data_IF_660487809327
#
_entry.id   IF_660487809327
#
_cell.length_a   1.000
_cell.length_b   1.000
_cell.length_c   1.000
_cell.angle_alpha   90.00
_cell.angle_beta   90.00
_cell.angle_gamma   90.00
#
_symmetry.space_group_name_H-M   'P 1'
#
loop_
_entity.id
_entity.type
_entity.pdbx_description
1 polymer ?
#
# COMPACT_ATOMS: atom_id res chain seq x y z
N UNK A 1 -4.24 -13.03 0.17
CA UNK A 1 -5.17 -14.22 -0.77
C UNK A 1 -5.46 -13.95 -1.87
N UNK A 2 -5.58 -14.78 -2.82
CA UNK A 2 -6.53 -14.07 -4.06
C UNK A 2 -7.41 -14.88 -4.40
N UNK A 3 -8.24 -14.36 -4.46
CA UNK A 3 -9.77 -15.85 -4.69
C UNK A 3 -9.68 -16.22 -6.43
N UNK A 4 -10.70 -17.08 -6.39
CA UNK A 4 -10.47 -17.89 -7.72
C UNK A 4 -11.55 -16.51 -8.79
N UNK A 5 -11.74 -15.50 -8.88
CA UNK A 5 -12.60 -14.86 -9.13
C UNK A 5 -11.58 -13.24 -9.37
N UNK A 6 -10.31 -13.23 -9.34
CA UNK A 6 -9.11 -12.69 -8.98
C UNK A 6 -9.31 -11.49 -8.11
N UNK A 7 -10.03 -11.69 -7.01
CA UNK A 7 -10.25 -10.39 -5.57
C UNK A 7 -8.78 -10.46 -4.89
N UNK A 8 -8.12 -10.01 -4.37
CA UNK A 8 -6.98 -9.71 -3.80
C UNK A 8 -7.79 -9.36 -2.61
N UNK A 9 -7.40 -10.20 -1.38
CA UNK A 9 -7.32 -9.65 0.21
C UNK A 9 -5.89 -9.68 0.83
N UNK A 10 -5.64 -8.60 1.43
CA UNK A 10 -4.55 -8.52 2.48
C UNK A 10 -5.07 -8.43 3.48
N UNK A 11 -4.40 -10.11 4.42
CA UNK A 11 -4.83 -10.32 5.61
C UNK A 11 -3.64 -9.52 7.15
N UNK A 12 -2.33 -9.36 6.42
CA UNK A 12 -1.48 -8.71 7.68
C UNK A 12 -0.39 -7.92 6.80
N UNK A 13 0.08 -6.87 7.44
CA UNK A 13 1.21 -6.67 6.65
C UNK A 13 2.54 -5.91 8.02
N UNK A 14 3.50 -6.44 7.91
CA UNK A 14 4.69 -6.13 8.81
C UNK A 14 5.71 -5.37 8.30
N UNK A 15 5.25 -4.05 9.38
CA UNK A 15 6.83 -2.94 8.51
C UNK A 15 8.08 -2.73 9.84
N UNK A 16 8.96 -3.03 9.50
CA UNK A 16 10.05 -2.54 10.31
C UNK A 16 11.09 -1.44 9.30
N UNK A 17 11.77 -0.46 9.72
CA UNK A 17 11.47 0.75 9.90
C UNK A 17 12.61 1.01 10.37
N UNK A 18 13.60 2.09 10.13
CA UNK A 18 14.90 2.35 10.96
C UNK A 18 15.34 4.50 10.55
N UNK A 19 14.35 4.81 11.68
CA UNK A 19 14.28 6.68 11.22
C UNK A 19 15.05 6.91 11.91
N UNK A 20 16.02 6.33 12.38
CA UNK A 20 17.46 6.94 13.57
C UNK A 20 17.03 6.91 15.12
N UNK A 21 18.42 7.05 16.01
CA UNK A 21 18.16 6.76 17.03
C UNK A 21 17.32 7.64 18.20
N UNK A 22 15.84 8.47 17.54
CA UNK A 22 15.27 9.07 18.28
C UNK A 22 13.55 8.85 16.98
N UNK A 23 12.29 8.16 18.55
CA UNK A 23 11.02 8.67 18.02
C UNK A 23 10.80 9.57 19.13
N UNK A 24 10.44 10.58 18.55
CA UNK A 24 9.84 11.47 19.99
C UNK A 24 8.72 11.05 20.33
N UNK A 25 7.43 10.95 19.58
CA UNK A 25 6.39 10.08 19.95
C UNK A 25 5.79 8.77 18.77
N UNK A 26 5.96 7.65 20.01
CA UNK A 26 6.39 5.94 19.28
C UNK A 26 4.74 6.29 18.59
N UNK A 27 3.92 6.40 18.93
CA UNK A 27 2.39 6.36 19.17
C UNK A 27 1.86 6.77 17.37
N UNK A 28 2.55 8.20 17.69
CA UNK A 28 1.82 8.66 16.10
C UNK A 28 3.16 8.01 14.74
N UNK A 29 4.07 7.64 15.28
CA UNK A 29 5.22 7.04 14.41
C UNK A 29 4.46 5.82 14.10
N UNK A 30 4.00 5.22 14.19
CA UNK A 30 3.28 3.29 14.16
C UNK A 30 1.77 4.17 13.20
N UNK A 31 1.04 5.30 13.82
CA UNK A 31 0.00 5.25 12.80
C UNK A 31 0.45 6.16 11.49
N UNK A 32 1.68 6.94 11.50
CA UNK A 32 2.25 7.55 10.11
C UNK A 32 2.23 6.13 9.35
N UNK A 33 3.12 5.09 10.01
CA UNK A 33 3.33 4.05 8.81
C UNK A 33 2.30 2.96 8.46
N UNK A 34 0.95 3.27 9.55
CA UNK A 34 -0.43 2.51 9.12
C UNK A 34 -1.09 3.01 8.23
N UNK A 35 -1.14 4.48 8.22
CA UNK A 35 -1.43 5.63 7.14
C UNK A 35 -1.24 5.42 5.84
N UNK A 36 0.39 4.93 6.04
CA UNK A 36 1.01 5.01 4.72
C UNK A 36 0.85 3.86 3.79
N UNK A 37 0.83 2.85 4.65
CA UNK A 37 0.81 1.41 4.56
C UNK A 37 -1.07 1.26 3.72
N UNK A 38 -1.83 2.16 4.59
CA UNK A 38 -3.49 2.33 3.96
C UNK A 38 -3.72 2.66 2.25
N UNK A 39 -2.97 3.98 2.34
CA UNK A 39 -2.62 4.61 1.40
C UNK A 39 -1.98 4.26 0.19
N UNK A 40 -1.03 3.55 0.36
CA UNK A 40 0.15 2.39 -0.74
C UNK A 40 -1.22 1.35 -1.34
N UNK A 41 -1.77 0.82 -0.28
CA UNK A 41 -2.82 -0.37 -0.98
C UNK A 41 -3.96 0.25 -1.52
N UNK A 42 -4.50 1.77 -1.56
CA UNK A 42 -5.22 2.22 -2.70
C UNK A 42 -5.26 2.67 -3.56
N UNK A 43 -3.64 2.96 -3.95
CA UNK A 43 -3.04 3.62 -4.81
C UNK A 43 -2.54 2.13 -5.77
N UNK A 44 -2.30 1.15 -5.03
CA UNK A 44 -1.93 0.03 -5.92
C UNK A 44 -3.36 -0.78 -6.48
N UNK A 45 -4.28 -0.95 -5.70
CA UNK A 45 -5.59 -1.11 -5.89
C UNK A 45 -6.38 -0.52 -7.43
N UNK A 46 -6.82 0.66 -7.38
CA UNK A 46 -7.69 1.06 -7.98
C UNK A 46 -7.44 2.59 -8.18
N UNK A 47 -6.12 3.24 -7.79
CA UNK A 47 -6.35 4.82 -7.64
C UNK A 47 -5.68 4.63 -8.97
N UNK A 48 -6.37 5.84 -9.62
CA UNK A 48 -5.91 6.39 -11.29
C UNK A 48 -6.26 7.59 -11.64
N UNK A 49 -5.21 8.57 -11.96
CA UNK A 49 -5.68 9.89 -13.03
C UNK A 49 -4.99 9.66 -14.65
N UNK A 50 -6.15 9.89 -15.09
CA UNK A 50 -6.01 9.80 -16.59
C UNK A 50 -6.37 11.28 -17.19
N UNK A 51 -5.34 11.75 -18.30
CA UNK A 51 -5.57 13.10 -18.54
C UNK A 51 -6.26 12.97 -20.21
N UNK A 52 -6.73 13.46 -20.50
CA UNK A 52 -7.91 13.62 -21.67
C UNK A 52 -8.16 15.13 -22.42
N UNK A 53 -7.27 15.03 -23.48
CA UNK A 53 -7.66 16.41 -24.45
C UNK A 53 -6.70 17.83 -22.66
N UNK A 54 -5.84 17.51 -22.44
CA UNK A 54 -5.29 17.82 -21.60
C UNK A 54 -6.01 18.35 -20.15
N UNK A 55 -6.82 17.76 -19.81
CA UNK A 55 -7.77 18.00 -18.69
C UNK A 55 -7.45 16.52 -18.16
N UNK A 56 -7.18 16.63 -16.59
CA UNK A 56 -7.82 15.58 -15.41
C UNK A 56 -9.40 14.93 -15.69
N UNK A 57 -9.64 13.93 -15.66
CA UNK A 57 -10.69 12.92 -15.83
C UNK A 57 -11.16 12.61 -14.48
N UNK A 58 -10.71 12.69 -13.90
CA UNK A 58 -11.34 11.97 -12.47
C UNK A 58 -11.76 13.65 -11.74
N UNK A 59 -12.87 13.39 -10.59
CA UNK A 59 -13.33 15.18 -10.84
C UNK A 59 -13.48 15.04 -9.86
N UNK A 60 -13.95 13.57 -8.51
CA UNK A 60 -13.98 13.78 -7.12
C UNK A 60 -14.03 12.31 -6.87
N UNK A 61 -14.61 12.66 -5.41
CA UNK A 61 -14.01 10.75 -5.03
C UNK A 61 -14.87 9.51 -5.06
N UNK A 62 -16.01 9.44 -6.48
CA UNK A 62 -16.11 8.80 -6.46
C UNK A 62 -15.33 8.03 -7.96
N UNK A 63 -14.67 8.97 -7.98
CA UNK A 63 -13.84 8.50 -9.47
C UNK A 63 -12.23 8.25 -8.64
N UNK A 64 -11.77 8.23 -7.52
CA UNK A 64 -10.80 7.73 -7.54
C UNK A 64 -11.40 7.24 -5.91
N UNK A 65 -11.29 5.39 -6.02
CA UNK A 65 -11.65 4.72 -4.85
C UNK A 65 -10.25 4.81 -3.99
N UNK A 66 -10.32 4.61 -2.88
CA UNK A 66 -9.87 4.50 -1.73
C UNK A 66 -10.36 3.27 -0.77
N UNK A 67 -9.07 2.42 -0.17
CA UNK A 67 -9.15 1.48 0.35
C UNK A 67 -10.09 1.72 1.90
N UNK A 68 -10.98 1.21 2.09
CA UNK A 68 -11.95 1.62 3.12
C UNK A 68 -11.56 0.91 4.15
N UNK A 69 -12.01 0.84 5.62
CA UNK A 69 -11.98 0.01 7.00
C UNK A 69 -11.99 -0.97 7.19
N UNK A 70 -13.15 -1.77 6.48
CA UNK A 70 -13.46 -2.66 5.97
C UNK A 70 -12.60 -3.99 4.82
N UNK A 71 -11.82 -2.80 4.15
CA UNK A 71 -11.12 -3.28 2.84
C UNK A 71 -9.61 -3.35 3.88
N UNK A 72 -9.56 -2.57 4.46
CA UNK A 72 -7.49 -2.51 4.82
C UNK A 72 -7.64 -3.78 5.81
N UNK A 73 -6.20 -4.16 5.54
CA UNK A 73 -5.67 -5.07 6.30
C UNK A 73 -6.16 -5.40 8.43
N UNK A 74 -6.68 -6.23 8.51
CA UNK A 74 -6.97 -6.48 9.98
C UNK A 74 -5.39 -6.51 11.01
N UNK A 75 -4.64 -6.64 10.60
CA UNK A 75 -3.31 -6.62 11.03
C UNK A 75 -2.28 -5.51 10.29
N UNK A 76 -2.13 -4.85 10.86
CA UNK A 76 -0.79 -3.63 10.43
C UNK A 76 0.14 -3.75 11.92
N UNK A 77 0.91 -4.44 11.82
CA UNK A 77 2.28 -4.74 12.48
C UNK A 77 3.81 -3.71 12.70
N UNK A 78 4.28 -2.78 13.02
CA UNK A 78 4.85 -1.84 12.95
C UNK A 78 6.20 -2.03 13.96
N UNK A 79 7.32 -2.10 13.56
CA UNK A 79 8.51 -2.14 14.57
C UNK A 79 9.50 -1.31 13.62
N UNK A 80 10.19 -0.46 14.90
CA UNK A 80 11.47 -0.04 14.55
C UNK A 80 12.64 -0.09 14.53
N UNK A 81 13.41 -0.43 14.45
CA UNK A 81 15.30 -0.63 14.58
C UNK A 81 15.24 0.69 15.01
N UNK A 82 16.24 1.12 15.97
CA UNK A 82 16.75 1.98 16.31
C UNK A 82 18.18 1.83 16.15
N UNK A 83 18.87 3.06 15.83
CA UNK A 83 20.11 2.83 15.42
C UNK A 83 20.62 4.52 15.54
N UNK A 84 22.27 4.62 15.22
CA UNK A 84 22.89 5.55 15.83
C UNK A 84 22.71 6.74 14.97
N UNK A 85 21.79 6.82 13.88
CA UNK A 85 21.71 7.78 12.76
C UNK A 85 21.01 8.95 12.98
N UNK A 86 21.16 9.92 12.44
CA UNK A 86 20.37 10.83 12.60
C UNK A 86 18.98 10.77 12.65
N UNK A 87 18.28 11.55 13.36
CA UNK A 87 16.33 11.34 13.15
C UNK A 87 16.18 11.54 11.45
N UNK A 88 15.23 10.81 11.17
CA UNK A 88 14.55 11.44 9.53
C UNK A 88 13.26 11.57 9.44
N UNK A 89 12.79 12.34 8.61
CA UNK A 89 11.23 11.93 8.85
C UNK A 89 10.42 10.85 8.43
N UNK A 90 9.21 10.62 9.25
CA UNK A 90 8.66 9.52 8.67
C UNK A 90 7.17 9.57 8.22
N UNK A 91 6.55 10.73 6.57
CA UNK A 91 5.15 11.04 6.66
C UNK A 91 4.95 9.95 5.55
N UNK A 92 6.07 9.66 4.90
CA UNK A 92 5.44 9.02 3.43
C UNK A 92 7.07 7.56 3.13
N UNK A 93 7.74 7.57 3.99
CA UNK A 93 8.68 6.30 3.73
C UNK A 93 8.06 4.92 3.88
N UNK A 94 7.17 4.81 4.42
CA UNK A 94 6.11 3.08 4.55
C UNK A 94 5.21 2.70 3.14
N UNK A 95 4.82 4.07 2.40
CA UNK A 95 4.08 4.17 1.42
C UNK A 95 5.42 3.29 -0.02
N UNK A 96 6.50 3.25 -0.28
CA UNK A 96 6.70 3.15 -1.67
C UNK A 96 7.03 1.55 -1.36
N UNK A 97 7.37 1.26 -0.37
CA UNK A 97 8.00 -0.29 -0.37
C UNK A 97 6.43 -1.42 -0.31
N UNK A 98 5.15 -0.84 0.31
CA UNK A 98 4.08 -1.56 -0.03
C UNK A 98 3.76 -2.25 -1.19
N UNK A 99 3.59 -1.35 -2.27
CA UNK A 99 3.30 -1.83 -3.89
C UNK A 99 4.20 -2.91 -4.55
N UNK A 100 5.38 -2.93 -3.86
CA UNK A 100 6.43 -3.97 -4.75
C UNK A 100 5.71 -5.17 -3.50
N UNK A 101 5.66 -4.78 -1.93
CA UNK A 101 5.85 -6.30 -1.34
C UNK A 101 4.25 -6.92 -1.67
N UNK A 102 3.30 -5.95 -2.38
CA UNK A 102 1.78 -6.69 -2.63
C UNK A 102 1.94 -7.67 -3.80
N UNK A 103 2.56 -6.85 -4.96
CA UNK A 103 3.06 -7.67 -6.16
C UNK A 103 3.74 -8.82 -5.80
N UNK A 104 4.34 -8.63 -4.92
CA UNK A 104 5.52 -10.17 -4.68
C UNK A 104 4.21 -10.79 -3.75
N UNK A 105 3.97 -10.57 -3.35
CA UNK A 105 2.77 -11.46 -2.43
C UNK A 105 1.48 -11.74 -3.61
N UNK A 106 1.12 -11.23 -4.43
CA UNK A 106 0.77 -11.78 -5.35
C UNK A 106 1.14 -12.85 -6.45
N UNK A 107 2.61 -12.45 -6.56
CA UNK A 107 2.85 -13.39 -7.02
C UNK A 107 3.33 -14.85 -6.46
N UNK A 108 3.45 -14.79 -5.40
CA UNK A 108 4.05 -16.25 -4.53
C UNK A 108 2.80 -17.01 -4.14
N UNK A 109 1.49 -16.33 -4.92
CA UNK A 109 0.11 -16.73 -4.31
C UNK A 109 -0.53 -17.57 -5.52
N UNK A 110 0.15 -16.77 -7.02
CA UNK A 110 -0.59 -17.14 -8.41
C UNK A 110 0.35 -17.50 -9.45
N UNK A 111 1.49 -17.39 -8.91
CA UNK A 111 2.72 -17.20 -10.19
C UNK A 111 2.78 -16.13 -10.80
N UNK A 112 2.18 -14.92 -11.13
CA UNK A 112 1.75 -14.00 -12.09
C UNK A 112 2.79 -13.07 -11.57
N UNK A 113 3.30 -12.05 -12.60
CA UNK A 113 4.05 -11.02 -12.17
C UNK A 113 3.51 -9.77 -12.66
N UNK A 114 2.83 -8.99 -11.69
CA UNK A 114 2.73 -7.46 -11.64
C UNK A 114 3.66 -6.61 -11.92
N UNK A 115 3.62 -5.90 -13.34
CA UNK A 115 4.01 -4.99 -14.17
C UNK A 115 3.94 -3.92 -14.28
N UNK A 116 2.49 -3.28 -13.81
CA UNK A 116 1.85 -2.13 -13.96
C UNK A 116 0.76 -2.21 -13.06
N UNK A 117 0.44 -1.08 -12.84
CA UNK A 117 -0.75 -0.37 -11.88
C UNK A 117 -2.12 -0.17 -12.75
N UNK A 118 -3.25 0.56 -12.00
CA UNK A 118 -3.64 -0.29 -10.79
C UNK A 118 -3.95 -2.11 -10.76
N UNK A 119 -4.37 -2.60 -9.82
CA UNK A 119 -4.45 -3.94 -10.17
C UNK A 119 -5.76 -4.09 -10.73
N UNK A 120 -6.49 -3.49 -10.27
CA UNK A 120 -8.32 -3.13 -11.26
C UNK A 120 -8.13 -3.47 -12.62
N UNK A 121 -6.87 -3.51 -13.45
CA UNK A 121 -6.33 -3.49 -15.18
C UNK A 121 -6.23 -4.94 -15.17
N UNK A 122 -6.02 -5.84 -13.97
CA UNK A 122 -5.48 -7.19 -14.06
C UNK A 122 -6.40 -8.08 -13.89
N UNK A 123 -6.36 -9.40 -15.32
CA UNK A 123 -7.32 -10.66 -14.55
C UNK A 123 -5.99 -11.02 -14.06
N UNK A 124 -5.93 -11.61 -12.65
CA UNK A 124 -5.05 -12.19 -11.89
C UNK A 124 -5.24 -13.54 -11.76
N UNK A 125 -6.75 -14.22 -12.09
CA UNK A 125 -7.11 -15.88 -12.83
C UNK A 125 -7.25 -15.36 -14.35
N UNK A 126 -7.10 -15.79 -15.63
CA UNK A 126 -8.14 -16.05 -16.65
C UNK A 126 -8.73 -17.71 -16.43
N UNK A 127 -10.40 -17.17 -16.12
CA UNK A 127 -10.88 -18.58 -16.44
C UNK A 127 -10.29 -19.67 -18.02
#
# INVERSE_FOLDING_TARGET
SVSSRGGVRVHAVWAVGDIGRQIVNPSNAINQVQGSIIDGLSEAFAQEITIVGGKVVQSNFHDVPLVTMSQSPPVIDVHFVLSENAPTGLGEPALPPVVPALCNAIFAATGRRIRSLPLAHHKLFAT
#
